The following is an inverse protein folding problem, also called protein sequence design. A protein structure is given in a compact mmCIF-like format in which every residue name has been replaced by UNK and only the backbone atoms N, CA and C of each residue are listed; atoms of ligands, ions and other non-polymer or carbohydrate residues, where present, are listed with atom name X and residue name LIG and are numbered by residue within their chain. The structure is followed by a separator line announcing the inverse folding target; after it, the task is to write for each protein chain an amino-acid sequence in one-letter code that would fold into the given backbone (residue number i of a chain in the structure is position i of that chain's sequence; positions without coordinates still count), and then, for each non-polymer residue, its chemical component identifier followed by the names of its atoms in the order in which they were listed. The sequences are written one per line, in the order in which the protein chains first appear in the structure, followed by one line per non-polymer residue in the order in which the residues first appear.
data_IF_361522157290
#
_entry.id   IF_361522157290
#
_cell.length_a   1.000
_cell.length_b   1.000
_cell.length_c   1.000
_cell.angle_alpha   90.00
_cell.angle_beta   90.00
_cell.angle_gamma   90.00
#
_symmetry.space_group_name_H-M   'P 1'
#
loop_
_entity.id
_entity.type
_entity.pdbx_description
1 polymer ?
#
# COMPACT_ATOMS: atom_id res chain seq x y z
N UNK A 1 -26.93 8.17 15.04
CA UNK A 1 -26.08 7.35 14.10
C UNK A 1 -25.20 6.18 14.87
N UNK A 2 -24.89 4.99 15.12
CA UNK A 2 -23.86 4.47 15.63
C UNK A 2 -22.69 4.87 15.22
N UNK A 3 -21.86 5.20 17.01
CA UNK A 3 -20.45 5.76 16.96
C UNK A 3 -20.22 4.38 17.73
N UNK A 4 -18.93 3.55 17.22
CA UNK A 4 -18.11 2.71 17.76
C UNK A 4 -17.28 2.91 18.60
N UNK A 5 -16.83 4.18 19.10
CA UNK A 5 -15.45 4.35 19.98
C UNK A 5 -14.58 3.98 19.42
N UNK A 6 -14.47 4.19 17.77
CA UNK A 6 -12.92 3.67 17.28
C UNK A 6 -12.09 4.84 16.64
N UNK A 7 -11.35 4.88 17.27
CA UNK A 7 -10.39 6.43 16.34
C UNK A 7 -10.12 6.09 14.76
N UNK A 8 -9.96 6.55 13.82
CA UNK A 8 -9.65 6.05 11.97
C UNK A 8 -8.03 6.24 12.64
N UNK A 9 -7.76 4.88 11.59
CA UNK A 9 -6.77 3.87 11.99
C UNK A 9 -6.56 3.09 13.13
N UNK A 10 -6.97 2.64 13.57
CA UNK A 10 -7.48 2.10 14.89
C UNK A 10 -7.17 0.69 14.17
N UNK A 11 -6.52 -0.38 14.86
CA UNK A 11 -6.87 -1.76 14.45
C UNK A 11 -7.30 -2.53 15.44
N UNK A 12 -8.34 -3.22 14.79
CA UNK A 12 -8.86 -4.38 15.99
C UNK A 12 -8.69 -6.02 15.39
N UNK A 13 -9.12 -6.62 15.94
CA UNK A 13 -9.60 -8.32 15.93
C UNK A 13 -10.84 -8.16 15.23
N UNK A 14 -11.21 -9.70 14.73
CA UNK A 14 -12.50 -9.87 13.74
C UNK A 14 -13.22 -10.16 15.41
N UNK A 15 -13.13 -10.76 16.05
CA UNK A 15 -13.45 -10.64 17.53
C UNK A 15 -14.47 -9.88 18.47
N UNK A 16 -13.46 -8.56 18.71
CA UNK A 16 -13.51 -7.20 18.46
C UNK A 16 -14.69 -5.85 17.40
N UNK A 17 -14.14 -6.49 16.16
CA UNK A 17 -15.73 -5.83 15.07
C UNK A 17 -16.59 -6.43 15.23
N UNK A 18 -16.88 -7.28 15.71
CA UNK A 18 -18.19 -8.33 15.91
C UNK A 18 -18.88 -7.58 17.23
N UNK A 19 -17.66 -7.74 18.27
CA UNK A 19 -18.16 -7.44 19.55
C UNK A 19 -19.52 -5.66 19.24
N UNK A 20 -18.22 -4.92 18.89
CA UNK A 20 -18.59 -3.76 19.04
C UNK A 20 -19.86 -3.38 17.88
N UNK A 21 -19.68 -4.52 16.58
CA UNK A 21 -20.89 -3.82 15.60
C UNK A 21 -22.05 -4.74 15.99
N UNK A 22 -22.48 -6.22 16.89
CA UNK A 22 -23.12 -7.00 16.81
C UNK A 22 -23.31 -7.93 15.57
N UNK A 23 -22.41 -7.43 14.25
CA UNK A 23 -22.76 -7.93 13.38
C UNK A 23 -22.17 -9.49 13.19
N UNK A 24 -22.35 -10.19 11.92
CA UNK A 24 -21.77 -11.84 11.52
C UNK A 24 -20.72 -11.47 11.56
N UNK A 25 -19.60 -13.17 11.69
CA UNK A 25 -18.62 -12.12 11.78
C UNK A 25 -17.33 -12.95 10.60
N UNK A 26 -18.14 -13.08 9.32
CA UNK A 26 -17.79 -13.43 8.13
C UNK A 26 -18.05 -12.37 7.20
N UNK A 27 -17.53 -12.03 6.31
CA UNK A 27 -17.91 -11.58 5.12
C UNK A 27 -17.76 -9.90 4.49
N UNK A 28 -17.68 -9.06 3.63
CA UNK A 28 -17.55 -8.09 3.13
C UNK A 28 -18.27 -7.26 3.60
N UNK A 29 -19.95 -7.13 3.58
CA UNK A 29 -20.57 -6.65 4.30
C UNK A 29 -21.61 -6.88 5.00
N UNK A 30 -21.40 -6.82 6.06
CA UNK A 30 -21.92 -7.59 7.47
C UNK A 30 -22.96 -6.29 8.20
N UNK A 31 -24.02 -6.50 7.94
CA UNK A 31 -25.37 -5.84 8.62
C UNK A 31 -25.75 -5.88 10.10
N UNK A 32 -26.34 -4.72 10.86
CA UNK A 32 -26.27 -5.04 11.87
C UNK A 32 -27.45 -4.40 12.04
N UNK A 33 -28.77 -5.27 12.20
CA UNK A 33 -30.27 -4.66 13.21
C UNK A 33 -29.78 -3.85 14.49
N UNK A 34 -28.87 -4.63 14.97
CA UNK A 34 -29.21 -3.85 16.83
C UNK A 34 -28.03 -2.54 16.38
N UNK A 35 -27.39 -2.49 15.90
CA UNK A 35 -26.31 -0.88 15.63
C UNK A 35 -27.07 -0.45 14.63
N UNK A 36 -27.96 -0.74 14.05
CA UNK A 36 -28.65 0.09 12.43
C UNK A 36 -27.28 0.23 11.75
N UNK A 37 -26.39 -0.52 11.98
CA UNK A 37 -25.25 -0.28 10.73
C UNK A 37 -25.03 -1.44 9.99
N UNK A 38 -23.96 -0.89 8.55
CA UNK A 38 -23.46 -1.57 8.01
C UNK A 38 -21.97 -1.46 7.96
N UNK A 39 -21.39 -2.80 8.42
CA UNK A 39 -19.81 -2.88 8.58
C UNK A 39 -19.34 -2.96 6.61
N UNK A 40 -19.02 -2.51 6.31
CA UNK A 40 -17.91 -3.31 4.70
C UNK A 40 -16.51 -3.09 5.22
N UNK A 41 -16.08 -4.07 4.60
CA UNK A 41 -15.00 -4.79 4.89
C UNK A 41 -13.97 -4.95 3.51
N UNK A 42 -13.00 -3.97 3.22
CA UNK A 42 -12.18 -4.16 2.02
C UNK A 42 -10.99 -5.03 2.21
N UNK A 43 -10.64 -6.16 1.88
CA UNK A 43 -9.56 -6.82 2.28
C UNK A 43 -8.73 -6.96 0.89
N UNK A 44 -6.97 -6.47 0.88
CA UNK A 44 -5.95 -5.97 -0.10
C UNK A 44 -5.44 -7.39 0.01
N UNK A 45 -5.14 -8.40 0.98
CA UNK A 45 -4.64 -9.06 1.20
C UNK A 45 -5.03 -10.62 -0.09
N UNK A 46 -6.59 -10.72 0.09
CA UNK A 46 -7.11 -11.57 -0.50
C UNK A 46 -8.46 -11.49 -1.03
N UNK A 47 -8.66 -10.92 -1.78
CA UNK A 47 -10.01 -10.17 -2.97
C UNK A 47 -10.12 -10.46 -4.59
N UNK A 48 -11.11 -10.85 -4.60
CA UNK A 48 -11.57 -10.66 -5.76
C UNK A 48 -12.03 -9.50 -6.25
N UNK A 49 -11.95 -8.59 -5.48
CA UNK A 49 -13.00 -7.50 -5.59
C UNK A 49 -11.85 -6.20 -5.61
N UNK A 50 -11.95 -5.11 -6.97
CA UNK A 50 -11.12 -4.37 -6.75
C UNK A 50 -11.35 -3.23 -5.98
N UNK A 51 -11.13 -2.72 -4.91
CA UNK A 51 -11.67 -1.49 -4.19
C UNK A 51 -10.18 -0.74 -4.02
N UNK A 52 -10.72 -0.02 -4.31
CA UNK A 52 -9.68 0.93 -4.90
C UNK A 52 -10.08 2.67 -4.24
N UNK A 53 -8.55 3.86 -3.55
CA UNK A 53 -9.38 4.83 -3.35
C UNK A 53 -8.63 5.71 -4.83
N UNK A 54 -9.49 6.66 -4.79
CA UNK A 54 -9.28 7.37 -6.60
C UNK A 54 -9.54 9.00 -5.75
N UNK A 55 -8.38 9.47 -5.69
CA UNK A 55 -8.32 10.70 -4.72
C UNK A 55 -8.73 10.76 -3.41
N UNK A 56 -10.22 11.22 -3.14
CA UNK A 56 -11.21 11.23 -1.68
C UNK A 56 -11.85 10.19 -1.79
N UNK A 57 -12.00 9.26 -2.89
CA UNK A 57 -13.51 8.91 -3.47
C UNK A 57 -13.14 7.18 -3.09
N UNK A 58 -13.62 6.02 -1.83
CA UNK A 58 -13.43 5.04 -1.87
C UNK A 58 -14.61 4.26 -3.07
N UNK A 59 -13.93 3.52 -3.79
CA UNK A 59 -14.38 2.68 -5.27
C UNK A 59 -14.71 1.39 -4.75
N UNK A 60 -15.83 1.28 -3.59
CA UNK A 60 -15.95 0.14 -2.99
C UNK A 60 -16.97 -0.88 -3.99
N UNK A 61 -16.46 -2.42 -4.21
CA UNK A 61 -17.19 -3.12 -5.04
C UNK A 61 -18.13 -3.87 -4.29
N UNK A 62 -19.43 -4.20 -5.13
CA UNK A 62 -20.77 -4.98 -3.77
C UNK A 62 -20.38 -6.27 -3.76
N UNK A 63 -21.00 -6.97 -3.07
CA UNK A 63 -21.17 -8.76 -2.50
C UNK A 63 -22.17 -9.04 -3.80
N UNK A 64 -21.29 -10.14 -3.92
CA UNK A 64 -21.14 -11.20 -4.89
C UNK A 64 -20.32 -12.06 -5.46
N UNK A 65 -19.52 -13.21 -5.73
CA UNK A 65 -18.44 -13.89 -5.97
C UNK A 65 -18.47 -14.72 -7.62
N UNK A 66 -19.74 -14.75 -8.03
CA UNK A 66 -19.43 -15.80 -9.03
C UNK A 66 -21.16 -14.85 -10.54
N UNK A 67 -21.18 -14.78 -11.16
CA UNK A 67 -21.67 -14.53 -12.25
C UNK A 67 -22.02 -12.98 -12.21
N UNK A 68 -23.03 -12.27 -12.90
CA UNK A 68 -23.26 -10.83 -12.63
C UNK A 68 -23.71 -9.95 -11.30
N UNK A 69 -23.02 -9.19 -10.61
CA UNK A 69 -24.07 -8.78 -9.49
C UNK A 69 -25.27 -7.78 -9.48
N UNK A 70 -26.28 -7.82 -8.86
CA UNK A 70 -27.21 -6.91 -8.79
C UNK A 70 -27.01 -6.13 -7.40
N UNK A 71 -27.85 -5.03 -7.73
CA UNK A 71 -27.81 -4.04 -6.61
C UNK A 71 -28.66 -4.10 -5.85
N UNK A 72 -29.66 -4.57 -5.81
CA UNK A 72 -30.98 -5.32 -5.27
C UNK A 72 -30.71 -6.11 -4.47
N UNK A 73 -29.38 -6.99 -4.43
CA UNK A 73 -29.26 -8.49 -4.11
C UNK A 73 -28.42 -7.59 -2.34
N UNK A 74 -29.58 -8.25 -1.25
CA UNK A 74 -28.90 -8.30 0.11
C UNK A 74 -28.54 -7.13 0.64
N UNK A 75 -27.08 -6.83 0.97
CA UNK A 75 -26.89 -5.58 1.79
C UNK A 75 -26.04 -4.86 0.75
N UNK A 76 -25.77 -5.15 -0.83
CA UNK A 76 -25.57 -4.06 -2.35
C UNK A 76 -26.84 -3.06 -2.67
N UNK A 77 -28.12 -3.96 -1.64
CA UNK A 77 -29.37 -2.53 -1.97
C UNK A 77 -29.15 -1.93 -0.79
N UNK A 78 -28.82 -2.69 0.77
CA UNK A 78 -28.65 -1.98 1.96
C UNK A 78 -27.60 -0.51 2.22
N UNK A 79 -26.33 -0.37 1.17
CA UNK A 79 -25.54 0.44 0.92
C UNK A 79 -26.06 1.45 -0.02
N UNK A 80 -26.39 0.68 -1.28
CA UNK A 80 -27.05 1.51 -2.57
C UNK A 80 -28.42 2.84 -1.78
N UNK A 81 -29.11 2.77 -0.84
CA UNK A 81 -30.22 3.13 -0.03
C UNK A 81 -29.33 3.86 1.21
N UNK A 82 -28.38 3.84 1.61
CA UNK A 82 -27.38 3.89 2.58
C UNK A 82 -28.18 5.41 2.77
N UNK A 83 -27.70 6.46 1.71
CA UNK A 83 -28.12 8.37 2.30
C UNK A 83 -29.52 8.26 2.52
N UNK A 84 -30.73 7.20 2.52
CA UNK A 84 -32.00 7.51 2.83
C UNK A 84 -32.79 6.35 3.72
N UNK A 85 -32.27 5.29 3.99
CA UNK A 85 -32.67 4.28 4.81
C UNK A 85 -32.20 4.69 5.87
N UNK A 86 -31.02 5.87 6.58
CA UNK A 86 -30.33 6.02 8.57
C UNK A 86 -29.45 4.74 8.66
N UNK A 87 -29.11 4.30 8.08
CA UNK A 87 -27.98 3.01 8.46
C UNK A 87 -26.68 3.78 8.08
N UNK A 88 -25.80 3.51 9.41
CA UNK A 88 -25.09 3.76 9.62
C UNK A 88 -23.27 2.72 8.78
N UNK A 89 -22.63 3.34 8.12
CA UNK A 89 -21.76 2.74 7.12
C UNK A 89 -20.48 2.79 7.73
N UNK A 90 -20.05 2.21 8.04
CA UNK A 90 -18.92 1.55 8.87
C UNK A 90 -17.52 1.10 7.54
N UNK A 91 -16.20 1.95 7.17
CA UNK A 91 -15.34 1.24 6.75
C UNK A 91 -14.72 0.89 7.03
N UNK A 92 -13.67 -1.26 6.66
CA UNK A 92 -12.62 -1.26 7.49
C UNK A 92 -11.85 -1.41 5.90
N UNK A 93 -10.59 -1.50 6.17
CA UNK A 93 -9.38 -1.98 5.26
C UNK A 93 -8.83 -2.96 6.32
N UNK A 94 -8.44 -3.69 5.49
CA UNK A 94 -7.68 -5.10 5.84
C UNK A 94 -6.14 -5.39 5.00
N UNK A 95 -4.98 -5.06 5.71
CA UNK A 95 -3.09 -4.78 4.97
C UNK A 95 -2.53 -6.10 5.43
N UNK A 96 -3.03 -6.72 6.98
CA UNK A 96 -2.77 -7.87 7.77
C UNK A 96 -3.28 -8.46 7.69
N UNK A 97 -3.26 -9.85 7.58
CA UNK A 97 -4.08 -11.30 7.90
C UNK A 97 -4.60 -11.11 9.01
N UNK A 98 -6.03 -10.73 9.38
CA UNK A 98 -7.08 -11.18 10.45
C UNK A 98 -6.82 -9.73 11.45
N UNK A 99 -6.25 -9.00 11.11
CA UNK A 99 -6.31 -7.02 11.53
C UNK A 99 -6.81 -6.18 10.75
N UNK A 100 -7.88 -5.72 10.92
CA UNK A 100 -8.80 -4.86 10.93
C UNK A 100 -8.71 -3.15 11.09
N UNK A 101 -8.48 -2.16 10.24
CA UNK A 101 -8.07 -1.04 10.49
C UNK A 101 -9.24 -0.16 10.17
N UNK A 102 -9.37 0.29 11.13
CA UNK A 102 -10.78 0.98 11.45
C UNK A 102 -10.46 2.34 10.24
N UNK A 103 -11.56 3.28 8.75
CA UNK A 103 -10.86 4.11 8.55
C UNK A 103 -11.95 4.54 8.52
N UNK A 104 -13.47 4.85 9.09
CA UNK A 104 -14.45 5.96 9.59
C UNK A 104 -15.70 5.30 8.92
N UNK A 105 -16.60 6.28 9.47
CA UNK A 105 -17.96 6.69 8.73
C UNK A 105 -18.33 6.98 7.29
N UNK A 106 -18.30 6.00 6.44
CA UNK A 106 -18.78 6.63 4.86
C UNK A 106 -20.22 6.54 4.52
N UNK A 107 -20.50 7.53 3.65
CA UNK A 107 -21.44 7.81 2.92
C UNK A 107 -21.66 7.76 1.24
N UNK A 108 -22.30 7.70 0.53
CA UNK A 108 -22.34 7.58 -0.78
C UNK A 108 -22.31 8.76 -1.57
N UNK A 109 -21.04 9.30 -2.32
CA UNK A 109 -20.85 10.45 -2.78
C UNK A 109 -21.77 10.79 -4.19
N UNK A 110 -21.69 9.66 -5.12
CA UNK A 110 -22.67 9.13 -6.16
C UNK A 110 -23.57 8.43 -6.20
N UNK A 111 -24.38 8.25 -7.06
CA UNK A 111 -25.22 7.05 -7.40
C UNK A 111 -24.09 5.85 -7.74
N UNK A 112 -24.38 4.60 -7.67
CA UNK A 112 -23.19 3.09 -8.01
C UNK A 112 -23.47 2.71 -9.31
N UNK A 113 -22.30 2.39 -9.58
CA UNK A 113 -22.19 2.18 -11.50
C UNK A 113 -21.56 1.24 -11.36
N UNK A 114 -21.57 0.58 -12.73
CA UNK A 114 -21.05 -0.75 -13.42
C UNK A 114 -19.93 -1.12 -13.76
N UNK A 115 -19.04 -1.96 -13.68
CA UNK A 115 -18.10 -2.21 -14.72
C UNK A 115 -17.81 -3.42 -14.43
N UNK A 116 -16.80 -4.06 -15.47
CA UNK A 116 -16.50 -5.65 -15.73
C UNK A 116 -15.34 -5.69 -15.06
N UNK A 117 -15.16 -6.58 -13.77
CA UNK A 117 -14.42 -7.61 -13.25
C UNK A 117 -14.49 -8.89 -13.35
N UNK A 118 -13.28 -9.98 -13.24
CA UNK A 118 -13.44 -11.00 -12.73
C UNK A 118 -13.64 -11.47 -12.06
N UNK A 119 -14.81 -12.92 -12.37
CA UNK A 119 -15.52 -13.50 -10.86
C UNK A 119 -14.01 -14.24 -10.27
N UNK A 120 -14.38 -15.18 -9.01
CA UNK A 120 -13.55 -16.45 -8.57
C UNK A 120 -13.08 -17.01 -9.79
N UNK A 121 -13.67 -17.62 -10.75
CA UNK A 121 -13.07 -18.32 -11.66
C UNK A 121 -12.35 -17.54 -12.57
N UNK A 122 -12.09 -16.16 -12.50
CA UNK A 122 -11.72 -15.72 -14.07
C UNK A 122 -12.69 -15.07 -15.06
N UNK A 123 -13.59 -15.54 -14.88
CA UNK A 123 -14.71 -15.18 -15.89
C UNK A 123 -15.14 -13.89 -15.60
N UNK A 124 -15.38 -12.90 -16.91
CA UNK A 124 -15.55 -11.81 -17.06
C UNK A 124 -17.46 -11.33 -16.56
N UNK A 125 -17.54 -10.56 -15.48
CA UNK A 125 -19.06 -10.44 -15.16
C UNK A 125 -19.14 -9.24 -14.74
N UNK A 126 -20.54 -8.47 -14.50
CA UNK A 126 -20.68 -7.04 -14.26
C UNK A 126 -20.69 -7.37 -12.75
N UNK A 127 -19.99 -5.79 -12.40
CA UNK A 127 -19.84 -5.61 -10.94
C UNK A 127 -20.32 -4.54 -10.80
N UNK A 128 -21.13 -4.00 -9.42
CA UNK A 128 -21.28 -3.12 -8.44
C UNK A 128 -20.28 -2.11 -7.94
N UNK A 129 -19.93 -0.82 -8.37
CA UNK A 129 -19.20 -0.06 -7.34
C UNK A 129 -19.91 1.25 -6.79
N UNK A 130 -19.45 1.31 -5.69
CA UNK A 130 -20.30 2.16 -4.54
C UNK A 130 -19.05 3.25 -3.97
N UNK A 131 -19.61 4.89 -4.76
CA UNK A 131 -18.11 5.79 -4.78
C UNK A 131 -18.62 6.17 -2.90
N UNK A 132 -17.86 6.28 -2.14
CA UNK A 132 -18.10 6.15 -0.97
C UNK A 132 -16.85 7.47 -0.20
N UNK A 133 -17.24 8.79 0.06
CA UNK A 133 -16.50 9.52 0.50
C UNK A 133 -16.40 9.44 2.13
N UNK A 134 -15.43 9.49 3.05
CA UNK A 134 -15.28 9.68 3.99
C UNK A 134 -16.30 10.73 4.65
N UNK A 135 -17.20 10.80 6.04
CA UNK A 135 -17.76 11.59 6.31
C UNK A 135 -16.62 12.80 7.61
N UNK A 136 -15.90 12.56 8.24
CA UNK A 136 -14.57 13.00 8.56
C UNK A 136 -13.59 13.29 7.46
N UNK A 137 -12.99 14.53 7.57
CA UNK A 137 -12.27 14.63 6.42
C UNK A 137 -10.77 14.41 7.06
N UNK A 138 -10.55 13.53 8.13
CA UNK A 138 -9.39 12.80 8.50
C UNK A 138 -9.29 11.44 8.04
N UNK A 139 -8.76 10.86 6.69
CA UNK A 139 -7.81 9.72 6.37
C UNK A 139 -7.14 9.30 7.02
N UNK A 140 -6.80 8.12 8.16
CA UNK A 140 -5.60 7.80 8.89
C UNK A 140 -4.88 7.45 7.82
N UNK A 141 -3.68 7.77 7.82
CA UNK A 141 -1.76 7.89 7.30
C UNK A 141 -1.77 6.38 7.56
N UNK A 142 -1.60 5.75 6.92
CA UNK A 142 -0.89 4.05 6.79
C UNK A 142 0.61 4.06 7.05
N UNK A 143 1.38 3.37 7.18
CA UNK A 143 2.68 3.53 7.10
C UNK A 143 3.08 2.78 5.88
N UNK A 144 3.74 3.31 5.01
CA UNK A 144 4.46 2.98 4.01
C UNK A 144 5.58 1.63 4.06
N UNK A 145 5.38 1.02 4.78
CA UNK A 145 5.54 -0.65 4.94
C UNK A 145 4.70 -1.04 5.29
N UNK A 146 3.84 -0.66 5.24
CA UNK A 146 2.32 -2.04 5.22
C UNK A 146 2.15 -2.05 4.32
N UNK A 147 1.99 -0.51 3.25
CA UNK A 147 1.41 -0.61 1.53
C UNK A 147 3.17 -1.63 0.92
N UNK A 148 4.30 -1.62 0.63
CA UNK A 148 5.23 -2.35 0.43
C UNK A 148 5.54 -3.78 0.84
N UNK A 149 4.83 -4.13 2.00
CA UNK A 149 4.63 -5.67 2.67
C UNK A 149 3.58 -6.13 1.87
N UNK A 150 2.15 -5.20 1.37
CA UNK A 150 1.17 -5.59 0.89
C UNK A 150 1.14 -5.53 -0.39
N UNK A 151 2.21 -4.95 -1.47
CA UNK A 151 2.56 -5.41 -2.67
C UNK A 151 3.78 -6.30 -2.65
N UNK A 152 4.69 -6.60 -1.82
CA UNK A 152 5.45 -7.58 -2.03
C UNK A 152 4.46 -8.72 -2.00
N UNK A 153 3.84 -9.12 -1.54
CA UNK A 153 2.65 -10.48 -1.35
C UNK A 153 1.77 -10.34 -2.58
N UNK A 154 1.39 -9.43 -3.45
CA UNK A 154 0.66 -9.73 -4.41
C UNK A 154 1.66 -9.75 -5.65
N UNK A 155 3.19 -9.66 -5.18
CA UNK A 155 4.08 -9.79 -6.49
C UNK A 155 4.20 -11.29 -6.27
N UNK A 156 4.58 -11.75 -5.01
CA UNK A 156 4.70 -13.44 -5.15
C UNK A 156 3.90 -14.31 -5.21
N UNK A 157 2.78 -13.38 -5.60
CA UNK A 157 1.44 -14.19 -5.81
C UNK A 157 1.85 -14.55 -7.36
N UNK A 158 1.80 -12.88 -7.96
CA UNK A 158 1.86 -13.18 -9.48
C UNK A 158 2.84 -14.10 -10.20
N UNK A 159 4.21 -14.13 -9.71
CA UNK A 159 5.17 -14.71 -9.48
C UNK A 159 5.10 -16.07 -10.17
N UNK A 160 4.03 -16.95 -9.02
CA UNK A 160 3.63 -18.16 -9.11
C UNK A 160 2.66 -18.13 -10.21
N UNK A 161 2.03 -17.60 -11.14
CA UNK A 161 1.28 -17.73 -12.14
C UNK A 161 2.45 -18.15 -13.49
N UNK A 162 1.03 -18.84 -13.98
CA UNK A 162 2.02 -19.08 -15.82
C UNK A 162 2.31 -17.66 -16.54
N UNK A 163 3.05 -17.84 -17.57
CA UNK A 163 2.64 -16.63 -18.04
C UNK A 163 1.58 -16.31 -19.15
N UNK A 164 1.05 -17.19 -19.36
CA UNK A 164 -0.49 -16.88 -19.98
C UNK A 164 -1.39 -16.49 -19.02
N UNK A 165 -1.53 -16.83 -17.76
CA UNK A 165 -2.65 -16.41 -16.78
C UNK A 165 -1.84 -14.94 -16.48
N UNK A 166 -0.95 -14.91 -16.30
CA UNK A 166 -0.29 -13.29 -16.02
C UNK A 166 -0.73 -12.53 -16.92
N UNK A 167 -0.44 -12.68 -18.53
CA UNK A 167 -1.02 -11.91 -19.61
C UNK A 167 -2.47 -11.54 -19.75
N UNK A 168 -3.32 -12.73 -18.94
CA UNK A 168 -4.44 -12.64 -19.33
C UNK A 168 -4.73 -11.93 -17.87
N UNK A 169 -4.85 -11.71 -16.66
CA UNK A 169 -4.41 -10.49 -15.80
C UNK A 169 -3.97 -9.49 -15.98
N UNK A 170 -2.98 -9.53 -16.75
CA UNK A 170 -2.71 -7.89 -17.33
C UNK A 170 -3.12 -6.69 -18.45
N UNK A 171 -4.06 -7.81 -19.50
CA UNK A 171 -4.77 -7.40 -20.10
C UNK A 171 -6.13 -6.72 -19.25
N UNK A 172 -6.97 -7.60 -18.47
CA UNK A 172 -8.28 -7.43 -17.38
C UNK A 172 -7.29 -6.32 -16.81
N UNK A 173 -6.12 -5.71 -16.34
CA UNK A 173 -6.05 -4.59 -15.20
C UNK A 173 -6.93 -3.22 -15.53
N UNK A 174 -6.90 -2.87 -14.64
CA UNK A 174 -7.85 -1.57 -14.48
C UNK A 174 -6.62 -0.38 -15.08
N UNK A 175 -7.00 0.12 -16.25
CA UNK A 175 -6.03 1.00 -16.70
C UNK A 175 -5.96 2.69 -15.68
N UNK A 176 -6.55 2.79 -14.85
CA UNK A 176 -6.41 3.76 -14.13
C UNK A 176 -6.22 3.17 -12.68
N UNK A 177 -4.82 3.87 -12.15
CA UNK A 177 -4.01 2.88 -10.58
C UNK A 177 -5.38 3.96 -9.79
N UNK A 178 -4.87 3.47 -8.59
CA UNK A 178 -5.83 4.18 -7.44
C UNK A 178 -4.63 5.07 -6.72
N UNK A 179 -4.62 5.76 -6.15
CA UNK A 179 -3.93 6.51 -5.51
C UNK A 179 -4.33 6.07 -3.68
N UNK A 180 -2.98 6.81 -2.98
CA UNK A 180 -3.15 6.66 -1.30
C UNK A 180 -1.84 7.01 -0.87
N UNK A 181 -2.44 8.07 -0.13
CA UNK A 181 -1.11 9.22 0.91
C UNK A 181 -0.89 8.35 2.08
N UNK A 182 0.45 7.92 2.17
CA UNK A 182 1.25 7.15 3.32
C UNK A 182 1.94 8.20 4.23
N UNK A 183 2.17 7.57 5.65
CA UNK A 183 3.15 8.05 6.05
C UNK A 183 4.59 7.26 6.06
N UNK A 184 5.49 8.33 6.28
CA UNK A 184 7.22 7.12 6.16
C UNK A 184 7.86 8.31 7.18
N UNK A 185 9.03 8.02 8.25
CA UNK A 185 9.89 7.80 8.75
C UNK A 185 11.36 8.21 7.73
N UNK A 186 11.74 9.87 7.51
CA UNK A 186 13.23 9.53 7.24
C UNK A 186 13.54 10.04 8.10
N UNK A 187 14.86 9.65 7.53
CA UNK A 187 16.16 10.45 8.74
C UNK A 187 16.81 11.36 7.89
N UNK A 188 17.23 12.65 8.54
CA UNK A 188 18.04 14.21 8.41
C UNK A 188 19.04 13.51 7.63
N UNK A 189 19.90 13.84 7.39
CA UNK A 189 21.10 13.22 6.41
C UNK A 189 21.80 14.59 6.61
N UNK A 190 23.09 14.49 6.88
CA UNK A 190 24.08 15.81 7.02
C UNK A 190 24.30 16.07 4.62
N UNK A 191 24.16 17.30 4.15
CA UNK A 191 24.55 17.47 2.99
C UNK A 191 25.98 17.48 2.90
N UNK A 192 26.83 17.98 3.93
CA UNK A 192 27.98 18.04 3.75
C UNK A 192 28.91 16.64 3.68
N UNK A 193 28.34 15.49 4.10
CA UNK A 193 29.06 13.96 4.57
C UNK A 193 28.38 13.48 3.15
N UNK A 194 27.86 13.85 2.34
CA UNK A 194 26.56 13.49 0.98
C UNK A 194 27.91 13.81 -0.08
N UNK A 195 27.95 15.44 0.03
CA UNK A 195 28.88 16.16 -0.42
C UNK A 195 30.05 15.66 -0.85
N UNK A 196 30.58 15.69 0.20
CA UNK A 196 32.12 15.26 0.81
C UNK A 196 32.54 13.95 0.00
N UNK A 197 31.38 12.64 0.23
CA UNK A 197 32.03 11.77 -0.24
C UNK A 197 31.98 11.37 -2.04
N UNK A 198 30.29 12.18 -2.35
CA UNK A 198 30.82 12.35 -3.89
C UNK A 198 32.33 13.07 -4.54
N UNK A 199 32.15 13.82 -4.24
CA UNK A 199 33.46 14.39 -4.49
C UNK A 199 34.92 13.65 -4.58
N UNK A 200 35.09 12.85 -3.00
CA UNK A 200 35.85 11.98 -3.07
C UNK A 200 35.89 10.96 -4.05
N UNK A 201 35.06 10.48 -4.27
CA UNK A 201 34.69 9.62 -5.56
C UNK A 201 34.71 9.68 -7.03
N UNK A 202 35.47 11.23 -7.20
CA UNK A 202 35.53 11.63 -8.69
C UNK A 202 35.07 10.89 -9.72
N UNK A 203 33.75 10.81 -9.47
CA UNK A 203 32.95 10.23 -10.37
C UNK A 203 32.57 8.97 -10.67
N UNK A 204 33.63 8.06 -9.35
CA UNK A 204 33.65 6.40 -9.57
C UNK A 204 32.78 5.56 -8.66
N UNK A 205 32.24 4.82 -8.92
CA UNK A 205 31.78 4.42 -8.01
C UNK A 205 32.40 3.12 -6.96
N UNK A 206 32.19 3.76 -5.82
CA UNK A 206 33.29 2.79 -4.64
C UNK A 206 32.95 1.25 -4.54
N UNK A 207 31.59 0.59 -5.20
CA UNK A 207 31.72 -0.66 -4.79
C UNK A 207 32.49 -1.50 -6.13
N UNK A 208 31.66 -1.14 -7.36
CA UNK A 208 32.39 -1.56 -8.58
C UNK A 208 33.29 -0.88 -9.34
N UNK A 209 33.81 -0.33 -8.72
CA UNK A 209 35.11 0.69 -9.54
C UNK A 209 34.62 1.11 -10.93
N UNK A 210 33.63 1.42 -11.51
CA UNK A 210 32.89 1.53 -12.48
C UNK A 210 32.74 3.42 -12.48
N UNK A 211 32.95 4.33 -13.77
CA UNK A 211 32.21 5.19 -13.60
C UNK A 211 30.69 5.45 -13.66
N UNK A 212 30.19 6.69 -12.83
CA UNK A 212 28.77 6.96 -12.87
C UNK A 212 28.17 6.90 -14.21
N UNK A 213 26.96 6.14 -14.26
CA UNK A 213 26.64 5.43 -15.39
C UNK A 213 25.91 6.70 -16.11
N UNK A 214 26.00 8.07 -15.58
CA UNK A 214 25.57 9.22 -16.25
C UNK A 214 25.63 10.12 -15.72
N UNK A 215 25.45 11.77 -16.21
CA UNK A 215 25.88 12.59 -15.87
C UNK A 215 24.13 13.13 -15.28
N UNK A 216 24.50 13.95 -14.34
CA UNK A 216 23.00 14.90 -14.09
C UNK A 216 23.19 15.79 -14.92
N UNK A 217 21.39 16.90 -14.50
CA UNK A 217 21.46 17.95 -15.54
C UNK A 217 22.77 19.19 -15.18
N UNK A 218 23.35 18.83 -14.10
CA UNK A 218 24.43 20.29 -14.32
C UNK A 218 25.95 19.33 -14.47
N UNK A 219 25.77 18.54 -15.48
CA UNK A 219 27.21 17.81 -16.21
C UNK A 219 27.69 16.95 -14.93
N UNK A 220 27.59 16.72 -13.91
CA UNK A 220 28.01 16.03 -12.27
C UNK A 220 27.65 14.57 -12.95
N UNK A 221 29.07 13.80 -12.57
CA UNK A 221 28.70 12.16 -12.51
C UNK A 221 27.83 11.88 -11.50
N UNK A 222 26.89 11.28 -11.67
CA UNK A 222 25.74 10.63 -10.60
C UNK A 222 25.94 9.37 -9.74
N UNK A 223 26.40 9.85 -8.75
CA UNK A 223 26.20 9.00 -7.47
C UNK A 223 25.61 9.24 -6.84
N UNK A 224 25.28 8.35 -5.78
CA UNK A 224 24.31 8.47 -4.56
C UNK A 224 24.95 7.87 -3.24
N UNK A 225 24.74 8.37 -2.23
CA UNK A 225 24.96 8.20 -1.39
C UNK A 225 24.56 7.00 -0.22
N UNK A 226 25.10 6.14 0.00
CA UNK A 226 24.72 4.87 0.98
C UNK A 226 25.21 4.57 2.21
N UNK A 227 25.01 4.62 3.63
CA UNK A 227 25.07 4.44 4.72
C UNK A 227 25.32 2.78 4.96
N UNK A 228 26.53 2.31 5.43
CA UNK A 228 26.69 0.45 5.18
C UNK A 228 26.23 0.17 6.22
N UNK A 229 26.49 0.79 7.73
CA UNK A 229 24.99 0.31 8.58
C UNK A 229 24.24 1.33 8.47
N UNK A 230 22.78 0.60 8.10
CA UNK A 230 21.32 1.67 7.37
C UNK A 230 21.21 2.42 9.12
N UNK A 231 20.91 3.60 8.66
CA UNK A 231 20.66 4.61 9.60
C UNK A 231 19.52 4.15 10.15
N UNK A 232 18.18 3.12 9.75
CA UNK A 232 17.17 2.46 10.49
C UNK A 232 18.01 1.41 11.49
N UNK A 233 19.11 0.98 11.49
CA UNK A 233 19.16 0.03 12.37
C UNK A 233 20.40 0.85 13.34
N UNK A 234 20.70 1.78 13.62
CA UNK A 234 21.22 2.57 14.60
C UNK A 234 22.59 2.92 14.08
N UNK A 235 23.06 2.88 12.58
CA UNK A 235 24.08 3.64 11.55
C UNK A 235 24.17 5.13 12.09
N UNK A 236 25.49 5.52 12.21
CA UNK A 236 25.75 6.50 12.34
C UNK A 236 25.98 7.83 10.70
N UNK A 237 25.10 8.82 10.86
CA UNK A 237 25.51 9.30 9.74
C UNK A 237 26.75 10.29 9.82
N UNK A 238 27.69 9.60 9.16
CA UNK A 238 29.46 10.36 9.28
C UNK A 238 30.05 9.63 8.38
N UNK A 239 31.09 9.89 7.70
CA UNK A 239 31.86 9.72 6.57
C UNK A 239 32.82 8.44 6.42
N UNK A 240 32.71 8.44 7.98
CA UNK A 240 32.99 6.60 7.92
C UNK A 240 32.20 5.40 7.82
N UNK A 241 31.27 5.73 7.78
CA UNK A 241 29.63 5.12 7.57
C UNK A 241 29.15 5.69 6.19
N UNK A 242 29.55 6.54 5.63
CA UNK A 242 29.21 6.82 3.81
C UNK A 242 30.06 6.55 3.13
N UNK A 243 29.46 6.22 1.48
CA UNK A 243 30.24 5.27 0.63
C UNK A 243 29.18 6.34 -1.01
N UNK A 244 29.68 6.13 -1.79
CA UNK A 244 29.49 7.05 -3.17
C UNK A 244 29.18 6.32 -4.27
N UNK A 245 27.95 5.05 -4.62
CA UNK A 245 27.66 4.30 -5.35
C UNK A 245 26.80 4.51 -6.62
N UNK A 246 27.06 4.03 -7.51
CA UNK A 246 25.88 4.11 -8.71
C UNK A 246 24.84 3.31 -8.24
N UNK A 247 23.50 3.98 -9.30
CA UNK A 247 22.37 3.85 -8.45
C UNK A 247 22.12 1.76 -8.76
N UNK A 248 22.87 1.54 -9.43
CA UNK A 248 22.80 -0.24 -9.27
C UNK A 248 23.56 -1.18 -8.15
N UNK A 249 24.42 -0.60 -7.88
CA UNK A 249 25.51 -0.89 -6.76
C UNK A 249 24.10 -0.38 -4.90
N UNK A 250 23.83 0.99 -5.15
CA UNK A 250 23.05 1.48 -4.34
C UNK A 250 22.03 0.47 -4.21
N UNK A 251 20.96 0.14 -4.86
CA UNK A 251 20.34 -0.58 -5.13
C UNK A 251 20.47 -2.40 -4.67
N UNK A 252 21.59 -2.46 -5.03
CA UNK A 252 21.86 -3.99 -5.01
C UNK A 252 22.17 -4.47 -3.85
N UNK A 253 23.08 -3.07 -2.64
CA UNK A 253 23.16 -3.00 -1.54
C UNK A 253 22.05 -2.75 -0.31
N UNK A 254 20.83 -2.49 -1.13
CA UNK A 254 19.53 -2.32 -0.55
C UNK A 254 18.71 -3.62 -0.32
N UNK A 255 18.88 -4.61 -1.72
CA UNK A 255 18.05 -5.41 -1.86
C UNK A 255 18.97 -6.69 -0.87
N UNK A 256 20.42 -7.30 -1.59
CA UNK A 256 21.16 -7.87 -0.94
C UNK A 256 22.25 -7.63 0.13
N UNK A 257 22.57 -6.82 0.31
CA UNK A 257 23.23 -6.44 1.70
C UNK A 257 24.38 -7.35 2.36
N UNK A 258 25.21 -7.89 1.09
CA UNK A 258 26.03 -9.05 0.75
C UNK A 258 27.49 -8.89 2.02
N UNK A 259 27.99 -9.51 2.83
CA UNK A 259 28.68 -9.29 3.81
C UNK A 259 30.11 -8.87 2.88
N UNK A 260 30.30 -9.83 1.81
CA UNK A 260 31.35 -9.33 1.59
C UNK A 260 31.36 -7.88 0.94
N UNK A 261 30.40 -7.55 0.15
CA UNK A 261 30.39 -5.96 -0.13
C UNK A 261 30.68 -5.05 0.67
N UNK A 262 29.68 -5.55 2.10
CA UNK A 262 30.12 -4.45 3.32
C UNK A 262 31.45 -4.31 3.81
N UNK A 263 32.24 -5.57 3.61
CA UNK A 263 33.07 -5.72 4.02
C UNK A 263 34.50 -4.76 2.96
N UNK A 264 34.56 -4.65 1.60
CA UNK A 264 34.72 -3.68 0.60
C UNK A 264 34.15 -2.50 1.07
N UNK A 265 32.96 -2.26 1.04
CA UNK A 265 32.67 -0.49 1.22
C UNK A 265 33.40 -0.26 2.62
N UNK A 266 33.65 -1.13 3.67
CA UNK A 266 33.91 -0.61 4.96
C UNK A 266 34.96 -0.32 5.09
N UNK A 267 35.93 -0.74 4.26
CA UNK A 267 37.49 -0.66 3.87
C UNK A 267 37.65 0.64 3.25
N UNK A 268 36.80 0.99 2.52
CA UNK A 268 36.75 2.28 1.34
C UNK A 268 36.20 3.08 2.48
N UNK A 269 35.30 3.02 3.10
CA UNK A 269 34.70 4.02 4.16
C UNK A 269 35.96 4.46 5.36
N UNK A 270 37.01 3.69 5.49
CA UNK A 270 38.15 3.87 6.92
C UNK A 270 39.10 4.77 5.96
N UNK A 271 39.06 5.00 4.67
CA UNK A 271 39.84 5.66 4.35
C UNK A 271 39.39 7.48 3.67
N UNK A 272 38.23 7.52 4.43
CA UNK A 272 37.94 8.69 4.08
C UNK A 272 37.63 10.21 4.87
N UNK A 273 39.14 10.10 5.43
CA UNK A 273 39.80 11.06 6.73
C UNK A 273 40.32 12.02 5.65
#
# INVERSE_FOLDING_TARGET
MFEPELKSGQEISNGELREIFKCSPQGGMRKSNKTNSLVIVSNHIESIYNDRWIDKIFHYTGMGQSGDQSIDFMQNKTLAESNINQVSVHLFEVFKDLVYTYIGVVKLSKKPYSEIQPDKNGLDRKVFLFPLKLISEDKPLLQKSEIDNLQHVKEKKAIRLSDDELKKRALKSIKKAGNRTVSTTQHDRSPWISEHIKRKAKGVCQLCIQKAPFLNKKGVPYLETHHIIWLSKGGEDSIQNTVALCPNCHRKMHILNNKSDRDILTNVAANNN
#
